data_IF_198366378459
#
_entry.id   IF_198366378459
#
_cell.length_a   1.000
_cell.length_b   1.000
_cell.length_c   1.000
_cell.angle_alpha   90.00
_cell.angle_beta   90.00
_cell.angle_gamma   90.00
#
_symmetry.space_group_name_H-M   'P 1'
#
loop_
_entity.id
_entity.type
_entity.pdbx_description
1 polymer ?
#
# COMPACT_ATOMS: atom_id res chain seq x y z
N UNK A 1 -42.78 16.45 -17.59
CA UNK A 1 -43.62 15.97 -16.50
C UNK A 1 -44.66 14.61 -17.03
N UNK A 2 -44.31 13.58 -16.45
CA UNK A 2 -45.02 12.06 -17.20
C UNK A 2 -44.89 11.46 -15.66
N UNK A 3 -46.40 11.23 -15.85
CA UNK A 3 -47.00 10.54 -14.22
C UNK A 3 -47.23 9.48 -14.45
N UNK A 4 -46.40 8.24 -13.84
CA UNK A 4 -47.34 6.90 -13.33
C UNK A 4 -47.63 6.23 -14.33
N UNK A 5 -47.21 4.43 -14.07
CA UNK A 5 -48.00 3.07 -13.95
C UNK A 5 -47.21 2.43 -13.25
N UNK A 6 -47.66 1.53 -12.27
CA UNK A 6 -46.97 0.69 -11.06
C UNK A 6 -47.52 -0.53 -11.62
N UNK A 7 -47.23 -2.15 -11.88
CA UNK A 7 -47.52 -3.06 -11.70
C UNK A 7 -46.39 -4.34 -10.70
N UNK A 8 -47.50 -4.62 -9.89
CA UNK A 8 -46.98 -5.55 -9.00
C UNK A 8 -47.22 -6.96 -9.34
N UNK A 9 -46.52 -7.68 -9.42
CA UNK A 9 -47.23 -9.77 -9.00
C UNK A 9 -46.00 -10.64 -9.43
N UNK A 10 -45.70 -11.99 -9.02
CA UNK A 10 -47.11 -12.14 -7.54
C UNK A 10 -45.55 -13.90 -7.47
N UNK A 11 -46.27 -14.13 -6.51
CA UNK A 11 -45.59 -15.30 -5.50
C UNK A 11 -45.75 -16.69 -6.96
N UNK A 12 -45.10 -17.65 -6.51
CA UNK A 12 -45.62 -18.84 -6.60
C UNK A 12 -44.65 -20.14 -6.01
N UNK A 13 -45.02 -20.78 -5.07
CA UNK A 13 -44.34 -22.12 -4.20
C UNK A 13 -44.23 -23.44 -4.97
N UNK A 14 -43.37 -24.20 -3.98
CA UNK A 14 -43.90 -25.82 -4.15
C UNK A 14 -43.02 -26.59 -4.04
N UNK A 15 -42.06 -26.76 -2.90
CA UNK A 15 -42.21 -28.37 -2.12
C UNK A 15 -42.19 -29.57 -2.95
N UNK A 16 -41.24 -30.58 -2.44
CA UNK A 16 -41.27 -32.00 -3.20
C UNK A 16 -40.64 -32.68 -2.24
N UNK A 17 -41.49 -33.99 -1.79
CA UNK A 17 -41.13 -34.34 -0.17
C UNK A 17 -40.80 -36.63 -0.56
N UNK A 18 -40.11 -36.47 0.36
CA UNK A 18 -39.96 -38.11 0.33
C UNK A 18 -39.16 -39.13 -0.47
N UNK A 19 -37.84 -39.86 0.54
CA UNK A 19 -38.50 -41.33 0.04
C UNK A 19 -37.31 -42.09 1.20
N UNK A 20 -38.58 -43.09 1.76
CA UNK A 20 -36.87 -43.59 2.81
C UNK A 20 -37.14 -45.26 2.74
N UNK A 21 -35.92 -45.39 4.02
CA UNK A 21 -35.67 -46.62 3.92
C UNK A 21 -34.74 -46.80 5.74
N UNK A 22 -34.93 -47.28 6.67
CA UNK A 22 -34.83 -47.90 8.20
C UNK A 22 -34.50 -49.33 8.05
N UNK A 23 -34.17 -49.13 9.81
CA UNK A 23 -33.51 -49.43 10.42
C UNK A 23 -32.28 -50.45 10.85
N UNK A 24 -31.72 -49.65 11.89
CA UNK A 24 -31.57 -50.12 13.35
C UNK A 24 -29.99 -49.46 14.12
N UNK A 25 -30.33 -49.87 15.62
CA UNK A 25 -29.58 -49.48 16.63
C UNK A 25 -28.26 -49.41 17.12
N UNK A 26 -27.47 -48.66 17.42
CA UNK A 26 -27.36 -48.89 18.80
C UNK A 26 -26.12 -47.19 19.30
N UNK A 27 -26.45 -46.66 20.46
CA UNK A 27 -25.01 -46.63 21.39
C UNK A 27 -24.91 -44.76 20.61
N UNK A 28 -25.77 -43.74 22.07
CA UNK A 28 -25.19 -42.73 22.44
C UNK A 28 -23.63 -42.29 22.33
N UNK A 29 -23.13 -41.13 21.91
CA UNK A 29 -22.48 -40.27 22.41
C UNK A 29 -22.94 -39.08 21.94
N UNK A 30 -22.81 -37.96 22.93
CA UNK A 30 -22.81 -36.67 22.90
C UNK A 30 -22.42 -35.80 21.89
N UNK A 31 -22.52 -34.43 21.78
CA UNK A 31 -22.14 -33.08 21.09
C UNK A 31 -21.68 -32.59 20.06
N UNK A 32 -22.13 -32.24 19.25
CA UNK A 32 -21.70 -31.07 18.41
C UNK A 32 -23.01 -30.39 17.17
N UNK A 33 -23.91 -29.53 17.86
CA UNK A 33 -24.76 -28.89 16.83
C UNK A 33 -23.96 -28.55 15.59
N UNK A 34 -23.58 -28.11 14.57
CA UNK A 34 -22.72 -27.03 13.33
C UNK A 34 -23.91 -26.77 12.86
N UNK A 35 -23.73 -25.39 13.71
CA UNK A 35 -24.91 -24.18 13.08
C UNK A 35 -24.17 -23.71 11.93
N UNK A 36 -25.13 -23.22 11.03
CA UNK A 36 -24.51 -22.98 9.55
C UNK A 36 -24.37 -21.47 9.77
N UNK A 37 -23.52 -20.66 10.36
CA UNK A 37 -23.62 -19.12 10.35
C UNK A 37 -22.49 -18.90 9.57
N UNK A 38 -23.16 -18.26 8.98
CA UNK A 38 -22.89 -16.86 8.16
C UNK A 38 -21.21 -16.73 7.60
N UNK A 39 -21.48 -17.20 6.07
CA UNK A 39 -19.84 -17.33 5.38
C UNK A 39 -19.92 -15.59 5.23
N UNK A 40 -19.33 -15.11 6.05
CA UNK A 40 -18.37 -13.56 6.10
C UNK A 40 -17.80 -13.71 4.99
N UNK A 41 -18.05 -12.43 4.26
CA UNK A 41 -16.81 -12.65 2.85
C UNK A 41 -15.71 -11.88 3.82
N UNK A 42 -14.59 -12.76 3.57
CA UNK A 42 -13.23 -12.43 3.66
C UNK A 42 -12.53 -10.85 2.70
N UNK A 43 -12.82 -10.26 3.69
CA UNK A 43 -12.08 -9.34 3.41
C UNK A 43 -11.20 -9.07 2.79
N UNK A 44 -10.88 -9.00 1.10
CA UNK A 44 -9.23 -9.16 0.68
C UNK A 44 -8.53 -8.31 1.73
N UNK A 45 -7.58 -8.52 2.39
CA UNK A 45 -6.16 -7.55 3.00
C UNK A 45 -6.25 -7.28 1.68
N UNK A 46 -5.86 -5.98 1.85
CA UNK A 46 -4.63 -5.41 0.69
C UNK A 46 -3.46 -6.07 0.88
N UNK A 47 -2.68 -5.96 -0.01
CA UNK A 47 -1.42 -6.31 -0.20
C UNK A 47 -0.53 -5.80 0.93
N UNK A 48 -0.18 -6.71 2.08
CA UNK A 48 1.08 -5.96 2.95
C UNK A 48 1.93 -5.04 2.03
N UNK A 49 2.18 -3.36 2.30
CA UNK A 49 2.64 -2.71 1.51
C UNK A 49 4.55 -3.22 1.20
N UNK A 50 4.39 -3.24 0.05
CA UNK A 50 5.58 -4.03 -0.29
C UNK A 50 6.63 -3.20 -0.21
N UNK A 51 7.90 -3.36 0.71
CA UNK A 51 8.48 -2.05 1.18
C UNK A 51 9.14 -1.12 -0.27
N UNK A 52 9.33 0.09 -0.08
CA UNK A 52 10.00 0.93 -0.93
C UNK A 52 11.31 0.06 -1.86
N UNK A 53 11.53 0.13 -2.74
CA UNK A 53 12.55 -0.13 -3.37
C UNK A 53 13.76 0.75 -3.00
N UNK A 54 14.73 0.25 -2.53
CA UNK A 54 16.60 1.54 -3.16
C UNK A 54 16.56 1.53 -4.44
N UNK A 55 16.25 2.78 -4.60
CA UNK A 55 16.68 2.70 -6.01
C UNK A 55 18.06 2.45 -6.60
N UNK A 56 18.65 3.15 -5.83
CA UNK A 56 20.32 3.13 -5.83
C UNK A 56 20.84 1.48 -6.01
N UNK A 57 20.32 0.47 -5.64
CA UNK A 57 20.67 -0.88 -5.56
C UNK A 57 19.64 -1.69 -5.85
N UNK A 58 18.34 -1.68 -6.30
CA UNK A 58 17.34 -2.28 -7.15
C UNK A 58 17.73 -2.76 -8.50
N UNK A 59 17.64 -4.08 -8.94
CA UNK A 59 17.88 -4.85 -9.84
C UNK A 59 16.90 -4.44 -11.32
N UNK A 60 17.28 -4.10 -12.21
CA UNK A 60 16.29 -4.19 -14.07
C UNK A 60 15.17 -4.96 -13.41
N UNK A 61 15.30 -6.49 -12.97
CA UNK A 61 14.09 -7.35 -13.27
C UNK A 61 12.53 -6.79 -11.68
N UNK A 62 13.14 -6.31 -10.87
CA UNK A 62 13.03 -5.85 -9.69
C UNK A 62 12.07 -4.39 -10.20
N UNK A 63 12.67 -4.01 -10.70
CA UNK A 63 12.31 -2.37 -11.57
C UNK A 63 10.97 -2.69 -12.19
N UNK A 64 11.58 -3.60 -13.61
CA UNK A 64 10.02 -4.28 -14.02
C UNK A 64 9.17 -4.62 -13.85
N UNK A 65 8.99 -5.30 -12.13
CA UNK A 65 7.58 -5.66 -11.88
C UNK A 65 7.36 -4.54 -10.99
N UNK A 66 7.47 -3.71 -11.39
CA UNK A 66 6.68 -2.42 -10.65
C UNK A 66 6.09 -1.91 -11.58
N UNK A 67 4.47 -1.51 -11.11
CA UNK A 67 3.31 -1.03 -12.64
C UNK A 67 3.63 0.61 -12.70
N UNK A 68 3.82 0.96 -13.94
CA UNK A 68 4.06 1.94 -14.65
C UNK A 68 5.74 1.80 -14.26
N UNK A 69 6.97 1.01 -14.67
CA UNK A 69 7.93 1.05 -15.40
C UNK A 69 8.07 0.31 -15.88
N UNK A 70 8.76 0.68 -17.60
CA UNK A 70 8.41 0.81 -18.56
C UNK A 70 9.85 -0.07 -18.68
N UNK A 71 10.47 -1.30 -19.73
CA UNK A 71 11.96 -1.46 -19.68
C UNK A 71 12.50 -0.72 -20.09
N UNK A 72 12.47 0.70 -20.75
CA UNK A 72 13.83 1.59 -21.39
C UNK A 72 13.79 2.47 -19.96
N UNK A 73 12.71 2.94 -18.72
CA UNK A 73 12.81 3.81 -17.84
C UNK A 73 13.55 2.29 -16.75
N UNK A 74 13.37 1.32 -16.24
CA UNK A 74 13.96 0.22 -15.75
C UNK A 74 15.28 0.29 -15.84
N UNK A 75 15.92 0.35 -16.96
CA UNK A 75 17.47 0.65 -17.69
C UNK A 75 17.74 1.96 -17.65
N UNK A 76 17.37 2.55 -17.90
CA UNK A 76 17.53 4.19 -17.40
C UNK A 76 17.66 4.46 -15.60
N UNK A 77 17.21 3.71 -15.15
CA UNK A 77 17.18 4.19 -13.66
C UNK A 77 18.30 2.90 -13.28
N UNK A 78 18.78 1.55 -13.63
CA UNK A 78 19.63 1.33 -13.01
C UNK A 78 21.47 1.75 -13.88
N UNK A 79 20.98 2.38 -15.14
CA UNK A 79 22.06 2.92 -15.71
C UNK A 79 22.58 4.47 -14.95
N UNK A 80 21.99 5.13 -14.34
CA UNK A 80 21.42 6.48 -13.01
C UNK A 80 22.59 5.79 -11.51
N UNK A 81 23.02 4.17 -11.50
CA UNK A 81 23.09 3.76 -10.18
C UNK A 81 24.67 4.25 -9.98
N UNK A 82 25.24 4.33 -9.07
CA UNK A 82 24.25 4.54 -7.75
C UNK A 82 24.02 6.37 -7.54
N UNK A 83 23.03 6.54 -7.01
CA UNK A 83 22.51 8.13 -7.06
C UNK A 83 23.23 9.07 -5.95
N UNK A 84 23.23 9.97 -6.07
CA UNK A 84 23.88 11.04 -4.86
C UNK A 84 22.75 11.94 -4.30
N UNK A 85 21.58 11.63 -4.60
CA UNK A 85 20.23 11.89 -3.46
C UNK A 85 18.92 11.40 -4.30
N UNK A 86 17.88 11.90 -3.84
CA UNK A 86 16.58 11.71 -4.34
C UNK A 86 16.69 12.52 -5.63
N UNK A 87 16.83 13.25 -5.19
CA UNK A 87 17.19 14.95 -6.82
C UNK A 87 17.39 14.31 -8.11
N UNK A 88 18.57 13.70 -7.70
CA UNK A 88 19.12 13.01 -8.64
C UNK A 88 18.89 11.93 -9.27
N UNK A 89 17.79 11.07 -8.35
CA UNK A 89 16.99 10.27 -9.17
C UNK A 89 15.76 10.48 -9.90
N UNK A 90 15.13 11.32 -9.27
CA UNK A 90 14.17 12.53 -9.98
C UNK A 90 14.25 12.85 -11.56
N UNK A 91 15.70 13.56 -10.94
CA UNK A 91 16.19 13.65 -12.48
C UNK A 91 16.20 12.38 -13.44
N UNK A 92 16.32 11.03 -13.77
CA UNK A 92 16.38 10.24 -14.65
C UNK A 92 14.78 10.05 -14.46
N UNK A 93 14.08 10.10 -13.43
CA UNK A 93 12.64 9.50 -13.65
C UNK A 93 11.92 11.04 -14.50
N UNK A 94 12.40 11.96 -14.87
CA UNK A 94 11.61 12.98 -15.10
C UNK A 94 12.26 13.44 -16.50
N UNK A 95 13.54 12.65 -17.74
CA UNK A 95 13.75 12.41 -18.72
C UNK A 95 12.32 12.00 -19.95
N UNK A 96 11.62 10.96 -19.05
CA UNK A 96 10.68 10.60 -19.86
C UNK A 96 9.29 10.20 -19.05
N UNK A 97 9.15 10.65 -18.13
CA UNK A 97 7.52 11.09 -17.46
C UNK A 97 6.93 12.40 -17.15
N UNK A 98 6.08 12.41 -16.98
CA UNK A 98 5.99 13.69 -16.06
C UNK A 98 5.73 13.99 -14.79
N UNK A 99 5.74 15.11 -14.20
CA UNK A 99 5.70 14.90 -12.70
C UNK A 99 5.52 13.99 -11.64
N UNK A 100 3.49 14.04 -12.22
CA UNK A 100 2.56 12.94 -11.84
C UNK A 100 3.04 11.77 -11.81
N UNK A 101 3.57 11.18 -12.93
CA UNK A 101 4.02 9.54 -13.26
C UNK A 101 5.09 9.42 -12.39
N UNK A 102 6.24 10.18 -12.29
CA UNK A 102 7.88 10.03 -11.37
C UNK A 102 7.17 10.03 -10.37
N UNK A 103 6.17 11.28 -9.38
CA UNK A 103 5.42 10.97 -7.87
C UNK A 103 5.01 9.24 -7.49
N UNK A 104 4.38 9.07 -8.82
CA UNK A 104 3.56 7.47 -9.20
C UNK A 104 4.78 6.71 -8.57
N UNK A 105 5.68 6.86 -9.46
CA UNK A 105 6.80 5.90 -9.13
C UNK A 105 7.89 5.96 -7.92
N UNK A 106 7.87 7.00 -7.63
CA UNK A 106 8.51 7.42 -5.95
C UNK A 106 7.83 7.05 -4.82
N UNK A 107 6.87 6.11 -4.70
CA UNK A 107 6.02 5.75 -4.19
C UNK A 107 6.01 3.93 -3.96
N UNK A 108 6.66 3.54 -5.16
CA UNK A 108 7.56 2.01 -4.63
C UNK A 108 8.77 2.11 -5.10
N UNK A 109 9.60 3.25 -5.74
CA UNK A 109 10.75 3.16 -5.68
C UNK A 109 11.62 4.79 -5.04
N UNK A 110 12.39 4.66 -4.71
CA UNK A 110 13.14 5.88 -3.96
C UNK A 110 14.41 5.77 -3.88
N UNK A 111 15.16 6.85 -3.34
CA UNK A 111 16.63 6.78 -3.02
C UNK A 111 17.04 7.27 -1.36
N UNK A 112 16.77 6.54 -0.22
CA UNK A 112 16.74 6.95 1.26
C UNK A 112 17.41 8.54 1.44
N UNK A 113 16.55 8.97 1.47
CA UNK A 113 17.47 10.39 2.34
C UNK A 113 17.88 10.44 3.60
N UNK A 114 19.33 10.80 4.32
CA UNK A 114 19.50 10.92 5.49
C UNK A 114 18.44 12.28 5.84
N UNK A 115 17.93 11.78 7.17
CA UNK A 115 17.43 13.35 7.32
C UNK A 115 18.38 14.45 7.77
N UNK A 116 19.72 13.72 8.36
CA UNK A 116 20.60 14.62 9.32
C UNK A 116 21.12 15.68 8.37
N UNK A 117 20.81 15.26 7.33
CA UNK A 117 21.90 15.66 5.96
C UNK A 117 20.93 16.09 4.79
N UNK A 118 19.62 15.81 4.70
CA UNK A 118 19.48 16.14 3.28
C UNK A 118 18.48 17.11 3.01
N UNK A 119 18.16 17.45 1.92
CA UNK A 119 18.10 18.93 1.26
C UNK A 119 16.37 19.30 1.34
N UNK A 120 16.22 20.04 1.54
CA UNK A 120 14.57 20.12 1.48
C UNK A 120 13.94 19.84 0.27
N UNK A 121 14.32 20.03 -0.90
CA UNK A 121 14.23 19.50 -1.97
C UNK A 121 14.31 18.12 -1.96
N UNK A 122 15.26 17.48 -1.68
CA UNK A 122 15.29 16.06 -1.12
C UNK A 122 14.12 15.68 -0.16
N UNK A 123 13.65 15.98 0.56
CA UNK A 123 12.60 15.68 1.39
C UNK A 123 11.01 16.00 0.49
N UNK A 124 10.83 17.02 -0.07
CA UNK A 124 10.38 17.31 -0.92
C UNK A 124 9.42 16.00 -1.82
N UNK A 125 10.79 15.54 -2.65
CA UNK A 125 10.26 14.02 -3.41
C UNK A 125 9.48 13.19 -2.56
N UNK A 126 9.89 13.28 -1.58
CA UNK A 126 8.55 11.79 -0.89
C UNK A 126 7.39 12.05 -0.67
N UNK A 127 6.74 10.95 -1.84
CA UNK A 127 5.28 11.02 -1.85
C UNK A 127 4.47 11.38 -0.87
N UNK A 128 3.34 12.70 -1.14
CA UNK A 128 2.72 12.88 0.09
C UNK A 128 2.98 13.92 1.17
N UNK A 129 4.54 14.42 0.87
CA UNK A 129 4.96 15.36 1.55
C UNK A 129 4.32 16.52 1.25
N UNK A 130 4.31 17.37 2.38
CA UNK A 130 3.71 18.76 2.80
C UNK A 130 4.55 20.01 3.44
N UNK A 131 4.65 21.25 3.39
CA UNK A 131 5.42 22.39 3.26
C UNK A 131 5.33 22.34 4.56
N UNK A 132 4.73 22.02 5.30
CA UNK A 132 4.71 21.74 7.04
C UNK A 132 5.30 20.65 7.53
N UNK A 133 5.12 19.04 6.77
CA UNK A 133 6.08 18.18 7.26
C UNK A 133 7.26 18.38 7.32
N UNK A 134 7.91 18.84 6.00
CA UNK A 134 9.25 19.02 5.38
C UNK A 134 9.74 19.76 7.07
N UNK A 135 8.76 21.06 7.09
CA UNK A 135 9.30 21.73 8.46
C UNK A 135 9.45 20.51 9.38
N UNK A 136 8.98 20.15 9.89
CA UNK A 136 8.75 19.30 11.17
C UNK A 136 10.01 18.32 11.08
N UNK A 137 10.27 17.80 9.59
CA UNK A 137 11.17 17.35 9.86
C UNK A 137 12.47 17.26 9.78
N UNK A 138 12.53 19.05 9.85
CA UNK A 138 13.60 20.10 9.64
C UNK A 138 14.09 20.27 10.70
N UNK A 139 13.07 20.52 11.80
CA UNK A 139 12.87 21.42 13.04
C UNK A 139 14.19 20.21 13.95
N UNK A 140 13.29 19.29 14.12
CA UNK A 140 14.06 18.11 14.75
C UNK A 140 15.46 17.50 14.60
N UNK A 141 16.14 18.00 13.49
CA UNK A 141 17.14 17.67 13.49
C UNK A 141 18.29 18.32 14.20
N UNK A 142 19.35 17.56 14.52
CA UNK A 142 19.76 15.93 14.29
C UNK A 142 18.75 14.96 15.09
N UNK A 143 18.21 14.12 14.19
CA UNK A 143 17.68 13.02 14.72
C UNK A 143 18.87 12.03 15.47
N UNK A 144 18.74 11.42 16.86
CA UNK A 144 19.51 10.85 17.47
C UNK A 144 19.70 8.97 16.93
N UNK A 145 18.03 8.79 16.69
CA UNK A 145 17.75 7.51 16.52
C UNK A 145 16.18 7.68 15.79
N UNK A 146 16.24 6.11 15.36
CA UNK A 146 14.51 6.12 14.77
C UNK A 146 13.92 6.27 15.62
N UNK A 147 14.05 5.71 16.68
CA UNK A 147 13.28 5.95 18.01
C UNK A 147 12.71 7.16 17.80
N UNK A 148 13.54 8.39 17.81
CA UNK A 148 13.24 9.45 18.26
C UNK A 148 12.73 10.20 16.95
N UNK A 149 13.11 9.00 15.65
CA UNK A 149 12.08 10.31 14.39
C UNK A 149 10.42 9.45 14.68
N UNK A 150 9.93 7.87 15.23
CA UNK A 150 8.50 7.50 15.29
C UNK A 150 8.19 8.65 16.20
N UNK A 151 8.97 9.00 17.46
CA UNK A 151 8.31 9.80 18.79
C UNK A 151 8.04 11.27 18.34
N UNK A 152 8.93 11.62 17.34
CA UNK A 152 8.27 13.27 17.06
C UNK A 152 8.03 13.70 15.96
N UNK A 153 8.24 12.82 14.51
CA UNK A 153 7.22 12.46 13.85
C UNK A 153 5.63 12.28 14.26
N UNK A 154 5.57 10.94 14.87
CA UNK A 154 4.06 10.55 15.41
C UNK A 154 3.54 11.19 16.39
N UNK A 155 3.88 12.62 16.54
CA UNK A 155 2.89 13.93 16.86
C UNK A 155 1.94 14.52 15.77
N UNK A 156 2.56 14.25 14.82
CA UNK A 156 1.76 15.05 13.74
C UNK A 156 0.74 14.11 12.68
N UNK A 157 1.27 13.01 12.44
CA UNK A 157 0.77 11.92 11.93
C UNK A 157 0.70 10.17 12.26
N UNK A 158 -0.75 9.64 11.97
CA UNK A 158 -0.78 8.38 12.43
C UNK A 158 0.42 7.65 12.14
N UNK A 159 0.01 6.39 13.09
CA UNK A 159 1.18 5.43 13.09
C UNK A 159 1.78 5.02 11.96
N UNK A 160 0.58 4.72 10.91
CA UNK A 160 0.48 3.92 9.73
C UNK A 160 1.35 5.06 8.71
N UNK A 161 1.37 6.07 8.44
CA UNK A 161 1.90 7.24 8.08
C UNK A 161 3.61 7.42 8.92
N UNK A 162 3.76 7.19 9.63
CA UNK A 162 4.60 6.89 10.52
C UNK A 162 5.75 5.91 9.75
N UNK A 163 4.90 4.63 9.85
CA UNK A 163 5.80 3.62 9.45
C UNK A 163 5.59 3.53 7.37
N UNK A 164 4.93 4.70 7.14
CA UNK A 164 5.08 4.94 5.77
C UNK A 164 6.36 5.40 5.24
N UNK A 165 6.82 6.62 6.12
CA UNK A 165 7.95 7.45 5.91
C UNK A 165 8.98 6.97 6.24
N UNK A 166 9.17 6.14 7.24
CA UNK A 166 10.29 5.26 7.23
C UNK A 166 10.85 4.79 6.60
N UNK A 167 9.96 4.36 5.17
CA UNK A 167 10.80 3.89 4.28
C UNK A 167 11.66 4.39 3.44
N UNK A 168 11.36 5.54 3.52
CA UNK A 168 12.27 6.47 2.41
C UNK A 168 13.41 7.13 3.34
N UNK A 169 13.35 7.10 4.35
CA UNK A 169 14.67 7.81 5.28
C UNK A 169 15.54 6.67 6.09
N UNK A 170 16.77 7.71 7.01
CA UNK A 170 17.48 6.99 7.56
C UNK A 170 18.14 8.37 8.25
N UNK A 171 19.17 7.89 8.99
CA UNK A 171 19.50 9.07 10.00
C UNK A 171 21.40 9.02 9.94
#
# INVERSE_FOLDING_TARGET
MRIVFATLALSASMLSLAACSEPAEDTAATTAEADPAAMEPATAEAPADAAVLDASTATAEQLAALPGMTPDLAQAVVAGQPYASATAFNTVLMQSLSAEQAAQVRERVFVPINLNTASEEDIALIPGMTDRMIHEFEEYRPYADMAEFDREIGKYVDEAEVARLRQYVTL
#
